data_IF_030606471611
#
_entry.id   IF_030606471611
#
_cell.length_a   1.000
_cell.length_b   1.000
_cell.length_c   1.000
_cell.angle_alpha   90.00
_cell.angle_beta   90.00
_cell.angle_gamma   90.00
#
_symmetry.space_group_name_H-M   'P 1'
#
loop_
_entity.id
_entity.type
_entity.pdbx_description
1 polymer ?
#
# COMPACT_ATOMS: atom_id res chain seq x y z
N UNK A 1 16.19 23.80 23.67
CA UNK A 1 16.53 25.25 22.45
C UNK A 1 17.71 25.24 21.90
N UNK A 2 17.77 25.00 20.90
CA UNK A 2 19.20 24.50 20.15
C UNK A 2 19.82 25.98 19.83
N UNK A 3 21.20 26.34 20.17
CA UNK A 3 21.26 27.54 19.88
C UNK A 3 21.85 27.20 18.09
N UNK A 4 21.69 28.03 17.42
CA UNK A 4 21.88 28.38 15.67
C UNK A 4 23.44 28.01 16.06
N UNK A 5 24.00 27.13 14.76
CA UNK A 5 25.46 26.97 14.55
C UNK A 5 25.86 27.47 12.82
N UNK A 6 26.83 28.06 13.12
CA UNK A 6 27.66 28.95 12.02
C UNK A 6 28.98 29.25 12.05
N UNK A 7 29.29 30.09 11.14
CA UNK A 7 31.24 30.64 10.82
C UNK A 7 31.52 30.73 12.09
N UNK A 8 32.67 30.14 12.52
CA UNK A 8 33.33 30.09 13.23
C UNK A 8 32.72 29.91 14.77
N UNK A 9 31.95 28.80 14.58
CA UNK A 9 31.55 27.76 15.68
C UNK A 9 32.58 27.01 15.40
N UNK A 10 32.93 25.94 16.90
CA UNK A 10 33.38 25.00 17.31
C UNK A 10 32.58 23.79 18.20
N UNK A 11 33.14 22.68 18.11
CA UNK A 11 33.07 21.88 19.22
C UNK A 11 32.09 19.92 18.85
N UNK A 12 31.96 19.22 19.55
CA UNK A 12 31.11 18.43 19.47
C UNK A 12 29.72 18.54 18.21
N UNK A 13 28.94 19.51 18.64
CA UNK A 13 27.70 19.89 17.66
C UNK A 13 27.60 19.97 16.69
N UNK A 14 29.29 20.71 16.17
CA UNK A 14 29.42 20.87 14.82
C UNK A 14 30.38 19.82 14.30
N UNK A 15 30.74 18.80 14.74
CA UNK A 15 31.39 17.08 14.45
C UNK A 15 29.99 16.42 13.76
N UNK A 16 28.78 16.87 14.98
CA UNK A 16 27.71 16.18 14.73
C UNK A 16 27.27 16.93 13.17
N UNK A 17 27.25 18.21 12.99
CA UNK A 17 26.40 18.59 12.26
C UNK A 17 27.18 17.84 10.71
N UNK A 18 28.63 17.97 10.95
CA UNK A 18 29.90 17.23 9.93
C UNK A 18 29.22 16.13 9.61
N UNK A 19 29.88 15.26 10.23
CA UNK A 19 28.55 13.88 10.17
C UNK A 19 27.59 13.43 10.11
N UNK A 20 26.67 14.20 9.94
CA UNK A 20 25.07 14.12 9.08
C UNK A 20 24.86 15.08 7.70
N UNK A 21 26.06 15.44 7.43
CA UNK A 21 26.19 16.01 6.12
C UNK A 21 27.31 14.96 5.15
N UNK A 22 28.28 14.61 5.86
CA UNK A 22 28.81 13.69 5.35
C UNK A 22 27.73 12.18 5.41
N UNK A 23 27.50 12.17 6.01
CA UNK A 23 26.25 10.67 5.59
C UNK A 23 25.42 10.52 4.26
N UNK A 24 24.80 12.10 4.48
CA UNK A 24 23.66 12.10 3.48
C UNK A 24 24.66 13.01 1.74
N UNK A 25 25.88 12.64 1.96
CA UNK A 25 26.80 12.76 0.68
C UNK A 25 26.95 14.48 0.23
N UNK A 26 27.16 15.01 1.39
CA UNK A 26 27.66 16.26 1.27
C UNK A 26 28.95 16.66 1.55
N UNK A 27 29.87 16.75 0.63
CA UNK A 27 31.60 17.00 1.40
C UNK A 27 31.68 18.41 2.14
N UNK A 28 32.45 18.26 3.55
CA UNK A 28 32.39 19.60 4.30
C UNK A 28 33.87 19.50 4.25
N UNK A 29 34.18 19.55 3.79
CA UNK A 29 36.14 19.95 3.09
C UNK A 29 37.12 18.98 3.55
N UNK A 30 38.29 18.93 2.85
CA UNK A 30 39.38 18.09 2.99
C UNK A 30 39.66 17.61 4.55
N UNK A 31 39.63 18.47 5.07
CA UNK A 31 39.62 18.19 7.11
C UNK A 31 38.73 17.03 7.54
N UNK A 32 37.22 16.85 6.86
CA UNK A 32 36.35 15.73 7.19
C UNK A 32 35.93 16.16 8.40
N UNK A 33 35.57 15.64 9.23
CA UNK A 33 35.41 15.77 10.48
C UNK A 33 36.14 16.25 11.96
N UNK A 34 36.20 18.08 11.82
CA UNK A 34 37.32 18.14 12.57
C UNK A 34 36.45 19.04 13.81
N UNK A 35 34.92 19.02 13.78
CA UNK A 35 34.17 19.79 15.07
C UNK A 35 34.59 21.39 14.69
N UNK A 36 35.39 22.01 13.54
CA UNK A 36 35.23 23.48 13.13
C UNK A 36 34.23 23.68 11.97
N UNK A 37 33.50 24.87 12.12
CA UNK A 37 32.55 25.40 11.30
C UNK A 37 33.01 26.12 10.45
N UNK A 38 34.06 25.76 8.90
CA UNK A 38 34.51 26.28 8.02
C UNK A 38 34.39 26.87 7.13
N UNK A 39 33.90 27.71 5.94
CA UNK A 39 33.65 27.79 4.79
C UNK A 39 33.33 26.49 3.98
N UNK A 40 34.00 25.51 4.29
CA UNK A 40 33.56 24.21 3.12
C UNK A 40 32.19 23.78 4.38
N UNK A 41 32.06 23.67 5.31
CA UNK A 41 31.21 23.42 6.40
C UNK A 41 30.06 24.68 5.73
N UNK A 42 30.03 25.95 5.68
CA UNK A 42 29.11 26.15 5.23
C UNK A 42 28.31 26.15 3.88
N UNK A 43 29.52 25.62 2.99
CA UNK A 43 29.26 25.71 1.48
C UNK A 43 28.36 24.11 1.41
N UNK A 44 28.53 22.96 2.77
CA UNK A 44 27.69 21.91 2.12
C UNK A 44 26.18 22.25 3.14
N UNK A 45 26.53 22.99 4.10
CA UNK A 45 25.20 23.26 4.89
C UNK A 45 24.26 24.49 3.86
N UNK A 46 24.85 25.13 3.09
CA UNK A 46 23.99 26.16 2.38
C UNK A 46 23.12 25.10 0.80
N UNK A 47 24.19 23.83 0.59
CA UNK A 47 23.78 22.93 -0.67
C UNK A 47 22.95 21.87 -0.13
N UNK A 48 22.80 21.59 1.14
CA UNK A 48 21.66 21.10 2.01
C UNK A 48 20.69 21.58 2.08
N UNK A 49 20.54 22.98 2.34
CA UNK A 49 19.35 23.68 2.70
C UNK A 49 18.80 24.24 1.53
N UNK A 50 19.65 24.40 0.14
CA UNK A 50 18.52 24.32 -0.85
C UNK A 50 18.13 22.84 -1.55
N UNK A 51 18.82 22.37 -1.35
CA UNK A 51 17.96 20.59 -1.93
C UNK A 51 17.06 20.03 -1.08
N UNK A 52 16.84 21.02 0.41
CA UNK A 52 15.93 20.73 0.99
C UNK A 52 14.76 21.99 0.89
N UNK A 53 14.91 22.51 0.07
CA UNK A 53 14.02 23.70 -0.09
C UNK A 53 13.99 25.02 1.41
N UNK A 54 15.05 24.42 1.65
CA UNK A 54 15.02 25.83 3.69
C UNK A 54 15.21 26.87 3.41
N UNK A 55 15.63 27.48 4.12
CA UNK A 55 16.03 28.92 4.04
C UNK A 55 17.41 29.04 4.16
N UNK A 56 18.17 29.24 2.91
CA UNK A 56 19.67 28.89 2.36
C UNK A 56 20.08 30.06 3.24
N UNK A 57 20.47 30.44 4.28
CA UNK A 57 21.59 31.07 5.53
C UNK A 57 22.87 30.27 5.47
N UNK A 58 23.08 29.20 5.20
CA UNK A 58 24.28 28.61 5.79
C UNK A 58 24.94 27.90 6.94
N UNK A 59 23.59 28.66 8.22
CA UNK A 59 23.01 28.32 9.28
C UNK A 59 22.54 27.40 9.83
N UNK A 60 22.93 26.60 10.70
CA UNK A 60 22.28 25.15 10.86
C UNK A 60 21.44 25.68 12.41
N UNK A 61 20.00 26.33 11.58
CA UNK A 61 19.03 26.50 12.77
C UNK A 61 18.35 25.43 13.14
N UNK A 62 17.21 25.40 14.04
CA UNK A 62 16.37 24.41 14.22
C UNK A 62 15.79 23.06 13.41
N UNK A 63 15.81 23.98 12.81
CA UNK A 63 14.77 23.49 11.44
C UNK A 63 15.52 22.72 10.35
N UNK A 64 16.93 23.82 9.89
CA UNK A 64 17.63 23.08 9.52
C UNK A 64 18.67 21.49 10.38
N UNK A 65 18.56 21.84 11.14
CA UNK A 65 18.94 20.46 12.34
C UNK A 65 17.97 19.49 12.05
N UNK A 66 16.70 19.44 12.15
CA UNK A 66 15.60 18.97 11.73
C UNK A 66 15.44 18.27 10.54
N UNK A 67 15.73 18.72 9.61
CA UNK A 67 15.84 18.21 8.41
C UNK A 67 17.02 17.43 8.20
N UNK A 68 18.26 18.00 8.53
CA UNK A 68 19.68 17.13 8.28
C UNK A 68 19.37 15.68 9.24
N UNK A 69 18.83 15.79 10.39
CA UNK A 69 18.50 14.43 11.34
C UNK A 69 17.69 13.64 10.70
N UNK A 70 16.63 13.81 10.04
CA UNK A 70 15.56 13.09 9.24
C UNK A 70 16.52 12.75 7.61
N UNK A 71 17.27 13.20 7.48
CA UNK A 71 17.99 12.65 6.31
C UNK A 71 18.89 11.66 6.11
N UNK A 72 19.59 11.97 7.66
CA UNK A 72 20.52 11.16 7.81
C UNK A 72 20.19 9.39 8.20
N UNK A 73 18.90 9.23 8.25
CA UNK A 73 18.19 8.31 8.85
C UNK A 73 17.94 7.07 7.80
N UNK A 74 18.50 5.96 7.70
CA UNK A 74 17.96 5.38 6.44
C UNK A 74 17.02 4.09 6.99
N UNK A 75 16.46 3.20 6.35
CA UNK A 75 15.11 3.02 6.64
C UNK A 75 15.94 1.28 6.61
N UNK A 76 15.36 0.42 8.12
CA UNK A 76 16.25 -0.61 8.26
C UNK A 76 17.25 0.37 9.90
N UNK A 77 17.15 1.04 9.79
CA UNK A 77 18.63 1.50 10.72
C UNK A 77 17.54 1.70 12.06
N UNK A 78 16.35 1.98 12.32
CA UNK A 78 15.11 1.98 13.24
C UNK A 78 14.13 1.42 12.98
N UNK A 79 12.91 0.92 14.08
CA UNK A 79 12.05 0.06 14.44
C UNK A 79 11.00 0.99 13.56
N UNK A 80 9.62 1.00 13.10
CA UNK A 80 9.24 2.38 12.61
C UNK A 80 7.71 1.37 13.23
N UNK A 81 6.84 2.50 13.94
CA UNK A 81 5.65 1.82 14.17
C UNK A 81 4.86 3.17 14.41
N UNK A 82 3.64 2.88 14.99
CA UNK A 82 2.81 4.14 15.10
C UNK A 82 3.40 4.58 16.50
N UNK A 83 3.75 5.63 16.86
CA UNK A 83 3.74 6.44 18.05
C UNK A 83 3.65 7.85 18.22
N UNK A 84 3.31 8.48 19.37
CA UNK A 84 3.36 10.02 19.35
C UNK A 84 4.35 10.43 20.26
N UNK A 85 5.30 11.51 19.23
CA UNK A 85 4.89 12.15 18.52
C UNK A 85 5.86 10.99 17.12
N UNK A 86 4.66 11.24 16.04
CA UNK A 86 4.84 10.46 15.03
C UNK A 86 6.60 10.42 14.76
N UNK A 87 7.18 9.06 13.79
CA UNK A 87 8.56 9.23 13.57
C UNK A 87 8.23 9.82 12.10
N UNK A 88 9.67 10.67 11.77
CA UNK A 88 9.66 11.80 10.69
C UNK A 88 11.20 11.13 10.05
N UNK A 89 10.89 11.16 8.56
CA UNK A 89 12.59 10.92 7.94
C UNK A 89 12.13 10.61 6.67
N UNK A 90 13.63 10.55 6.14
CA UNK A 90 13.80 9.82 4.35
C UNK A 90 13.15 8.31 4.81
N UNK A 91 13.77 7.87 5.79
CA UNK A 91 13.62 6.25 5.73
C UNK A 91 11.85 5.84 5.90
N UNK A 92 10.96 6.69 6.86
CA UNK A 92 9.83 6.63 6.82
C UNK A 92 9.16 7.30 4.99
N UNK A 93 10.03 8.29 4.63
CA UNK A 93 9.57 8.37 3.10
C UNK A 93 10.17 7.24 2.17
N UNK A 94 10.60 6.31 2.24
CA UNK A 94 11.04 5.50 1.38
C UNK A 94 10.35 4.28 2.04
N UNK A 95 10.03 3.87 3.11
CA UNK A 95 9.02 3.25 3.38
C UNK A 95 7.50 3.11 2.75
N UNK A 96 6.90 4.05 2.44
CA UNK A 96 5.83 4.53 1.73
C UNK A 96 5.91 4.58 0.55
N UNK A 97 7.12 5.12 0.02
CA UNK A 97 7.21 4.74 -1.10
C UNK A 97 7.31 3.55 -1.53
N UNK A 98 8.15 2.59 -0.67
CA UNK A 98 8.17 1.07 -0.91
C UNK A 98 6.71 0.07 -0.77
N UNK A 99 5.92 1.21 0.14
CA UNK A 99 4.60 0.08 0.48
C UNK A 99 3.41 1.03 -0.80
N UNK A 100 3.65 2.17 -1.27
CA UNK A 100 2.62 2.77 -2.51
C UNK A 100 3.16 1.70 -3.71
N UNK A 101 5.02 1.48 -4.16
CA UNK A 101 4.83 0.76 -5.26
C UNK A 101 4.59 -0.66 -5.04
N UNK A 102 4.28 -1.42 -4.02
CA UNK A 102 4.09 -2.87 -3.90
C UNK A 102 2.47 -3.04 -3.46
N UNK A 103 1.25 -1.43 -3.91
CA UNK A 103 -0.17 -1.29 -4.22
C UNK A 103 -0.46 -1.16 -2.46
N UNK A 104 0.39 -0.77 -1.64
CA UNK A 104 -0.47 -0.55 -0.26
C UNK A 104 -0.61 0.76 -0.04
N UNK A 105 -1.09 1.18 -0.34
CA UNK A 105 -1.59 2.97 0.04
C UNK A 105 -1.46 3.54 1.40
N UNK A 106 -0.17 4.21 1.39
CA UNK A 106 -0.10 4.94 2.65
C UNK A 106 0.33 6.54 2.92
N UNK A 107 -1.06 6.89 1.29
CA UNK A 107 -1.25 7.86 0.74
C UNK A 107 0.74 9.05 0.50
N UNK A 108 0.53 9.98 0.31
CA UNK A 108 1.37 10.65 -0.37
C UNK A 108 2.74 10.49 0.66
N UNK A 109 4.09 10.14 0.16
CA UNK A 109 5.17 9.67 0.67
C UNK A 109 5.62 11.48 1.73
N UNK A 110 5.04 11.69 2.53
CA UNK A 110 5.63 12.51 2.96
C UNK A 110 7.00 12.58 4.22
N UNK A 111 6.71 11.02 4.75
CA UNK A 111 8.05 10.99 5.26
C UNK A 111 7.36 10.97 6.91
N UNK A 112 6.37 11.15 6.81
CA UNK A 112 5.59 11.17 8.22
C UNK A 112 4.47 9.83 8.95
N UNK A 113 5.29 8.61 9.62
CA UNK A 113 4.78 7.72 10.10
C UNK A 113 3.29 7.61 10.85
N UNK A 114 2.34 7.87 10.38
CA UNK A 114 0.53 8.44 10.51
C UNK A 114 0.19 7.04 10.82
N UNK A 115 -1.42 7.47 11.18
CA UNK A 115 -2.55 6.19 10.63
C UNK A 115 -2.52 5.50 9.35
N UNK A 116 -2.18 5.85 8.42
CA UNK A 116 -1.90 5.24 6.92
C UNK A 116 -1.11 4.77 6.75
N UNK A 117 0.48 5.26 7.25
CA UNK A 117 1.06 4.41 6.77
C UNK A 117 1.73 2.71 8.05
N UNK A 118 0.62 3.21 8.92
CA UNK A 118 0.28 1.78 10.13
C UNK A 118 -0.24 1.31 9.40
N UNK A 119 -1.56 1.48 8.75
CA UNK A 119 -2.43 0.88 8.33
C UNK A 119 -2.12 0.10 7.17
N UNK A 120 -1.03 0.90 5.35
CA UNK A 120 -0.48 0.44 5.12
C UNK A 120 0.49 -0.76 5.08
N UNK A 121 1.65 -0.78 6.44
CA UNK A 121 2.45 -1.66 6.99
C UNK A 121 1.65 -3.10 7.53
N UNK A 122 0.61 -2.60 7.96
CA UNK A 122 -0.20 -4.07 8.77
C UNK A 122 -0.78 -5.10 7.54
N UNK A 123 -1.63 -3.94 6.52
CA UNK A 123 -2.20 -4.66 5.40
C UNK A 123 -0.83 -5.45 4.74
N UNK A 124 0.30 -5.15 4.20
CA UNK A 124 1.55 -5.30 3.71
C UNK A 124 1.68 -6.69 4.51
N UNK A 125 2.19 -6.75 5.70
CA UNK A 125 2.17 -7.97 6.90
C UNK A 125 1.07 -9.32 6.24
N UNK A 126 -0.11 -8.83 6.61
CA UNK A 126 -1.36 -9.51 6.08
C UNK A 126 -1.21 -10.68 5.08
N UNK A 127 -0.62 -9.34 4.19
CA UNK A 127 -0.56 -9.90 2.55
C UNK A 127 0.51 -11.00 2.95
N UNK A 128 1.40 -10.59 3.31
CA UNK A 128 2.91 -11.84 3.21
C UNK A 128 2.75 -12.62 4.32
N UNK A 129 2.24 -12.77 5.02
CA UNK A 129 1.61 -13.74 5.86
C UNK A 129 2.74 -13.56 7.38
N UNK A 130 2.81 -12.11 7.59
CA UNK A 130 3.40 -11.72 9.06
C UNK A 130 2.78 -11.12 9.97
N UNK A 131 2.68 -11.33 11.28
CA UNK A 131 2.32 -10.57 12.24
C UNK A 131 1.78 -9.05 11.98
N UNK A 132 0.29 -8.72 11.76
CA UNK A 132 -0.40 -7.51 11.56
C UNK A 132 -0.33 -6.11 12.89
N UNK A 133 1.14 -6.60 13.32
CA UNK A 133 1.66 -5.97 14.17
C UNK A 133 1.81 -4.34 13.81
N UNK A 134 1.77 -3.82 12.99
CA UNK A 134 2.14 -2.68 12.13
C UNK A 134 3.29 -1.48 12.61
N UNK A 135 4.48 -2.78 12.87
CA UNK A 135 5.83 -2.52 13.16
C UNK A 135 6.76 -2.74 11.56
N UNK A 136 7.12 -1.79 11.20
CA UNK A 136 8.27 -1.79 9.97
C UNK A 136 9.96 -2.41 10.64
N UNK A 137 10.03 -3.84 11.03
CA UNK A 137 10.87 -4.22 11.63
C UNK A 137 11.93 -4.80 10.19
N UNK A 138 12.94 -6.04 10.68
CA UNK A 138 13.87 -6.33 9.83
C UNK A 138 12.78 -7.58 9.25
N UNK A 139 12.11 -8.17 9.32
CA UNK A 139 10.88 -9.02 8.99
C UNK A 139 9.83 -8.39 8.09
N UNK A 140 9.70 -7.49 7.92
CA UNK A 140 8.63 -6.52 7.39
C UNK A 140 9.38 -6.14 5.87
N UNK A 141 10.86 -5.58 6.71
CA UNK A 141 11.52 -5.06 5.42
C UNK A 141 12.29 -5.57 4.17
N UNK A 142 12.69 -6.72 4.87
CA UNK A 142 13.03 -8.30 4.05
C UNK A 142 11.87 -9.28 3.47
N UNK A 143 10.79 -9.16 3.90
CA UNK A 143 9.63 -9.13 2.74
C UNK A 143 9.41 -8.17 1.89
N UNK A 144 9.60 -6.98 1.84
CA UNK A 144 9.41 -5.67 0.81
C UNK A 144 10.95 -6.43 -0.14
N UNK A 145 12.04 -6.56 0.44
CA UNK A 145 12.91 -6.56 -0.90
C UNK A 145 12.90 -7.54 -1.62
N UNK A 146 12.27 -9.11 -1.11
CA UNK A 146 12.41 -10.05 -1.49
C UNK A 146 11.15 -10.01 -2.70
N UNK A 147 9.95 -9.54 -2.03
CA UNK A 147 8.62 -9.04 -3.19
C UNK A 147 9.62 -8.11 -4.37
N UNK A 148 9.92 -6.85 -4.45
CA UNK A 148 10.64 -5.87 -4.90
C UNK A 148 11.81 -6.36 -6.11
N UNK A 149 12.42 -7.85 -5.79
CA UNK A 149 13.32 -8.33 -6.15
C UNK A 149 12.51 -9.70 -7.40
N UNK A 150 11.53 -9.99 -6.67
CA UNK A 150 10.52 -10.61 -7.77
C UNK A 150 9.42 -10.18 -8.50
N UNK A 151 9.32 -8.79 -8.52
CA UNK A 151 8.59 -7.61 -9.45
C UNK A 151 9.80 -7.02 -10.62
N UNK A 152 10.96 -6.62 -10.01
CA UNK A 152 12.27 -6.42 -10.99
C UNK A 152 12.71 -7.99 -12.09
N UNK A 153 12.80 -8.45 -11.24
CA UNK A 153 13.16 -10.04 -12.28
C UNK A 153 12.08 -10.78 -13.06
N UNK A 154 11.33 -10.01 -12.69
CA UNK A 154 9.92 -10.44 -13.91
C UNK A 154 10.42 -10.10 -15.31
N UNK A 155 11.17 -8.52 -15.40
CA UNK A 155 11.89 -8.12 -16.64
C UNK A 155 12.86 -8.34 -17.12
N UNK A 156 13.56 -9.80 -16.10
CA UNK A 156 15.35 -10.14 -17.05
C UNK A 156 14.76 -11.84 -17.24
N UNK A 157 15.08 -11.84 -18.02
CA UNK A 157 15.23 -13.61 -19.09
C UNK A 157 16.02 -14.10 -17.81
N UNK A 158 15.35 -15.48 -17.51
CA UNK A 158 16.64 -16.59 -17.47
C UNK A 158 16.93 -16.93 -15.80
N UNK A 159 15.92 -17.86 -14.94
CA UNK A 159 16.64 -18.69 -14.40
C UNK A 159 17.68 -18.64 -13.17
N UNK A 160 17.60 -18.92 -11.85
CA UNK A 160 17.46 -21.11 -12.13
C UNK A 160 16.81 -21.20 -10.60
N UNK A 161 16.23 -22.45 -11.03
CA UNK A 161 15.17 -23.40 -10.12
C UNK A 161 15.64 -23.68 -8.74
N UNK A 162 15.41 -23.08 -7.74
CA UNK A 162 15.50 -23.43 -6.41
C UNK A 162 14.08 -23.02 -5.52
N UNK A 163 13.17 -24.38 -5.74
CA UNK A 163 11.17 -23.88 -5.23
C UNK A 163 11.65 -23.04 -3.62
N UNK A 164 11.70 -21.79 -3.14
CA UNK A 164 11.06 -21.85 -1.95
C UNK A 164 9.46 -22.95 -1.80
N UNK A 165 9.87 -23.60 -0.55
CA UNK A 165 8.04 -24.04 -0.37
C UNK A 165 7.16 -23.08 -0.51
N UNK A 166 6.01 -23.50 -1.06
CA UNK A 166 5.21 -21.88 -1.40
C UNK A 166 4.44 -21.70 -0.23
N UNK A 167 4.41 -20.35 0.23
CA UNK A 167 3.79 -19.83 1.22
C UNK A 167 1.77 -20.36 0.77
N UNK A 168 1.17 -20.78 1.75
CA UNK A 168 0.06 -21.24 1.67
C UNK A 168 -1.26 -20.62 0.93
N UNK A 169 -1.12 -19.11 0.67
CA UNK A 169 -1.98 -18.19 0.42
C UNK A 169 -1.63 -18.41 -1.72
N UNK A 170 -0.41 -18.24 -1.88
CA UNK A 170 -0.11 -18.46 -3.32
C UNK A 170 -0.02 -19.69 -4.11
N UNK A 171 -0.59 -20.87 -2.71
CA UNK A 171 -0.97 -22.03 -3.37
C UNK A 171 -2.69 -22.26 -3.74
N UNK A 172 -2.91 -21.57 -3.33
CA UNK A 172 -4.54 -21.50 -3.48
C UNK A 172 -5.01 -20.94 -4.82
N UNK A 173 -4.46 -20.05 -5.49
CA UNK A 173 -5.16 -19.64 -6.48
C UNK A 173 -4.16 -20.12 -7.63
N UNK A 174 -2.86 -20.91 -7.46
CA UNK A 174 -2.49 -21.92 -8.50
C UNK A 174 -3.17 -22.28 -9.43
N UNK A 175 -3.25 -21.96 -11.10
CA UNK A 175 -3.39 -23.06 -11.85
C UNK A 175 -5.28 -23.06 -12.04
N UNK A 176 -5.89 -21.90 -11.31
CA UNK A 176 -7.27 -21.51 -11.03
C UNK A 176 -7.58 -20.50 -12.32
N UNK A 177 -8.65 -20.85 -13.02
CA UNK A 177 -9.23 -19.50 -14.05
C UNK A 177 -10.59 -19.11 -13.55
N UNK A 178 -10.07 -17.59 -13.40
CA UNK A 178 -11.21 -16.75 -12.64
C UNK A 178 -11.60 -16.14 -14.06
N UNK A 179 -12.95 -15.66 -13.82
CA UNK A 179 -13.34 -14.76 -14.48
C UNK A 179 -13.75 -13.46 -13.89
N UNK A 180 -13.31 -12.22 -14.68
CA UNK A 180 -13.94 -11.24 -13.76
C UNK A 180 -14.27 -10.23 -15.34
N UNK A 181 -15.94 -9.68 -14.94
CA UNK A 181 -16.39 -8.96 -15.70
C UNK A 181 -16.46 -7.56 -14.65
N UNK A 182 -16.16 -6.16 -15.81
CA UNK A 182 -16.50 -4.77 -15.13
C UNK A 182 -18.00 -3.86 -15.77
N UNK A 183 -18.51 -3.49 -15.38
CA UNK A 183 -19.43 -2.78 -16.15
C UNK A 183 -19.29 -1.49 -15.93
N UNK A 184 -19.95 -0.68 -16.64
CA UNK A 184 -18.97 1.10 -17.28
C UNK A 184 -18.67 1.19 -16.14
N UNK A 185 -17.94 2.09 -15.54
CA UNK A 185 -18.04 2.80 -13.93
C UNK A 185 -17.30 1.97 -12.69
N UNK A 186 -16.95 0.30 -13.58
CA UNK A 186 -16.27 -0.30 -11.84
C UNK A 186 -15.05 -1.18 -12.65
N UNK A 187 -14.27 -0.67 -13.27
CA UNK A 187 -13.40 -1.17 -14.07
C UNK A 187 -11.94 -1.14 -13.75
N UNK A 188 -11.91 -0.07 -12.49
CA UNK A 188 -10.60 0.24 -11.23
C UNK A 188 -10.98 -1.23 -10.52
N UNK A 189 -12.00 -1.14 -9.30
CA UNK A 189 -11.82 -2.18 -8.95
C UNK A 189 -11.52 -3.52 -9.18
N UNK A 190 -12.25 -3.82 -10.85
CA UNK A 190 -11.68 -5.24 -11.48
C UNK A 190 -10.42 -5.20 -11.67
N UNK A 191 -10.44 -4.03 -12.18
CA UNK A 191 -8.66 -4.34 -12.76
C UNK A 191 -7.62 -4.92 -11.54
N UNK A 192 -7.88 -4.07 -10.19
CA UNK A 192 -7.11 -4.02 -9.20
C UNK A 192 -7.26 -5.53 -8.41
N UNK A 193 -8.24 -6.70 -8.34
CA UNK A 193 -8.71 -7.58 -8.48
C UNK A 193 -8.13 -8.76 -9.62
N UNK A 194 -8.53 -8.45 -10.50
CA UNK A 194 -7.26 -9.02 -11.74
C UNK A 194 -5.65 -8.95 -11.49
N UNK A 195 -5.14 -8.06 -10.88
CA UNK A 195 -3.63 -7.45 -11.36
C UNK A 195 -3.41 -8.71 -9.40
N UNK A 196 -3.85 -8.45 -8.75
CA UNK A 196 -3.84 -9.39 -7.75
C UNK A 196 -3.85 -10.77 -7.82
N UNK A 197 -4.81 -11.29 -8.28
CA UNK A 197 -4.74 -12.71 -8.78
C UNK A 197 -4.06 -13.42 -10.00
N UNK A 198 -3.90 -12.53 -10.64
CA UNK A 198 -2.60 -12.81 -11.73
C UNK A 198 -1.52 -13.07 -11.03
N UNK A 199 -0.99 -11.94 -10.22
CA UNK A 199 0.32 -11.90 -9.50
C UNK A 199 0.49 -13.43 -9.07
N UNK A 200 -0.78 -13.94 -8.17
CA UNK A 200 -0.59 -15.18 -7.58
C UNK A 200 -0.80 -16.41 -8.17
N UNK A 201 -1.04 -16.12 -9.34
CA UNK A 201 -0.71 -17.41 -10.50
C UNK A 201 -2.82 -17.83 -10.94
N UNK A 202 -3.42 -17.10 -10.71
CA UNK A 202 -4.42 -17.41 -10.78
C UNK A 202 -4.59 -16.96 -13.14
N UNK A 203 -5.29 -17.65 -13.55
CA UNK A 203 -5.47 -17.28 -15.00
C UNK A 203 -6.62 -16.60 -15.16
N UNK A 204 -6.37 -15.19 -15.37
CA UNK A 204 -8.05 -14.24 -15.17
C UNK A 204 -8.44 -13.86 -16.78
N UNK A 205 -9.51 -14.11 -17.13
CA UNK A 205 -10.27 -14.20 -18.53
C UNK A 205 -11.38 -12.91 -18.22
N UNK A 206 -11.21 -12.05 -19.15
CA UNK A 206 -12.03 -10.50 -19.34
C UNK A 206 -13.08 -10.82 -20.16
N UNK A 207 -14.32 -10.72 -20.03
CA UNK A 207 -15.75 -10.42 -21.05
C UNK A 207 -16.19 -9.51 -20.52
N UNK A 208 -16.30 -8.66 -21.41
CA UNK A 208 -17.52 -7.42 -21.98
C UNK A 208 -18.60 -8.26 -22.52
N UNK A 209 -19.69 -8.50 -21.93
CA UNK A 209 -20.97 -9.17 -22.53
C UNK A 209 -21.15 -10.18 -21.40
N UNK A 210 -22.59 -10.45 -21.21
CA UNK A 210 -23.06 -11.31 -20.47
C UNK A 210 -23.32 -13.17 -20.48
N UNK A 211 -22.45 -13.46 -21.83
CA UNK A 211 -22.50 -15.25 -21.56
C UNK A 211 -21.45 -15.59 -20.47
N UNK A 212 -22.03 -16.32 -19.51
CA UNK A 212 -21.62 -17.78 -19.10
C UNK A 212 -20.63 -18.14 -19.50
N UNK A 213 -19.37 -18.10 -19.44
CA UNK A 213 -18.75 -19.70 -20.69
C UNK A 213 -18.79 -20.58 -19.22
N UNK A 214 -18.56 -21.99 -19.56
CA UNK A 214 -18.43 -22.95 -18.96
C UNK A 214 -17.01 -23.19 -18.49
N UNK A 215 -16.52 -23.40 -17.61
CA UNK A 215 -14.96 -23.80 -17.63
C UNK A 215 -14.04 -22.59 -16.66
N UNK A 216 -14.79 -22.06 -16.07
CA UNK A 216 -14.10 -20.97 -14.74
C UNK A 216 -14.16 -21.70 -13.57
N UNK A 217 -12.93 -21.59 -12.35
CA UNK A 217 -13.52 -21.93 -11.56
C UNK A 217 -14.39 -20.52 -9.91
N UNK A 218 -14.59 -19.70 -10.86
CA UNK A 218 -15.37 -18.83 -10.09
C UNK A 218 -15.19 -17.65 -11.26
N UNK A 219 -16.83 -16.86 -10.88
CA UNK A 219 -17.16 -15.92 -12.09
C UNK A 219 -17.24 -14.63 -11.11
N UNK A 220 -16.74 -13.50 -11.31
CA UNK A 220 -17.42 -12.14 -10.51
C UNK A 220 -17.44 -11.29 -10.99
N UNK A 221 -18.78 -10.44 -11.29
CA UNK A 221 -18.90 -9.62 -12.29
C UNK A 221 -18.80 -8.23 -11.23
N UNK A 222 -18.27 -6.98 -11.34
CA UNK A 222 -18.21 -5.66 -10.92
C UNK A 222 -19.59 -5.11 -11.66
N UNK A 223 -21.07 -4.50 -11.28
CA UNK A 223 -21.64 -4.00 -11.97
C UNK A 223 -22.05 -2.93 -10.81
N UNK A 224 -22.63 -1.60 -11.56
CA UNK A 224 -23.50 -0.27 -11.00
C UNK A 224 -24.56 -0.52 -11.16
N UNK A 225 -25.46 -0.55 -10.29
CA UNK A 225 -26.73 -0.35 -10.18
C UNK A 225 -27.49 0.43 -9.89
N UNK A 226 -28.79 1.17 -10.61
CA UNK A 226 -29.69 2.20 -9.75
C UNK A 226 -30.88 1.19 -9.68
N UNK A 227 -31.29 0.73 -7.70
CA UNK A 227 -32.12 0.62 -7.20
C UNK A 227 -33.16 1.69 -6.36
N UNK A 228 -34.49 1.55 -6.77
CA UNK A 228 -34.96 2.46 -6.33
C UNK A 228 -35.13 3.95 -6.51
N UNK A 229 -33.96 3.89 -7.82
CA UNK A 229 -33.60 5.93 -8.00
C UNK A 229 -32.47 5.76 -7.20
N UNK A 230 -31.92 5.65 -6.32
CA UNK A 230 -30.65 5.66 -6.03
C UNK A 230 -29.18 4.39 -6.57
N UNK A 231 -28.14 5.08 -6.47
CA UNK A 231 -26.63 4.55 -7.37
C UNK A 231 -26.23 3.52 -6.21
N UNK A 232 -25.95 2.27 -6.65
CA UNK A 232 -25.11 1.15 -5.90
C UNK A 232 -24.22 0.87 -6.73
N UNK A 233 -23.23 -0.28 -6.21
CA UNK A 233 -22.63 -0.76 -6.85
C UNK A 233 -22.20 -2.28 -6.18
N UNK A 234 -22.60 -3.34 -7.25
CA UNK A 234 -22.46 -4.79 -7.15
C UNK A 234 -21.66 -5.90 -7.23
N UNK A 235 -21.32 -6.49 -6.69
CA UNK A 235 -20.46 -7.80 -6.78
C UNK A 235 -21.05 -9.05 -7.30
N UNK A 236 -21.51 -9.61 -8.05
CA UNK A 236 -21.93 -10.75 -8.79
C UNK A 236 -21.45 -11.79 -8.87
N UNK A 237 -21.63 -13.24 -7.34
CA UNK A 237 -20.72 -14.00 -7.98
C UNK A 237 -21.68 -15.14 -8.93
N UNK A 238 -21.15 -15.17 -10.03
CA UNK A 238 -22.02 -16.41 -10.82
C UNK A 238 -21.29 -18.05 -11.08
N UNK A 239 -22.15 -18.99 -11.35
CA UNK A 239 -21.77 -19.90 -11.75
C UNK A 239 -22.17 -21.39 -10.63
N UNK A 240 -22.44 -22.47 -10.40
CA UNK A 240 -22.48 -24.10 -9.78
C UNK A 240 -22.34 -23.71 -8.00
N UNK A 241 -21.14 -22.72 -7.81
CA UNK A 241 -20.77 -22.38 -6.35
C UNK A 241 -21.30 -20.75 -6.36
N UNK A 242 -22.00 -19.97 -6.69
CA UNK A 242 -22.06 -18.65 -6.64
C UNK A 242 -22.76 -18.66 -5.11
N UNK A 243 -23.53 -19.41 -4.56
CA UNK A 243 -24.19 -18.90 -3.44
C UNK A 243 -22.93 -19.15 -2.28
N UNK A 244 -22.11 -19.96 -2.15
CA UNK A 244 -20.88 -19.83 -1.27
C UNK A 244 -19.84 -18.92 -1.30
N UNK A 245 -19.60 -18.34 -2.81
CA UNK A 245 -18.35 -17.85 -2.88
C UNK A 245 -19.15 -16.42 -2.71
N UNK A 246 -20.34 -16.26 -3.17
CA UNK A 246 -21.54 -14.88 -2.75
C UNK A 246 -21.29 -14.40 -1.28
N UNK A 247 -21.21 -15.44 -0.35
CA UNK A 247 -21.46 -15.48 1.44
C UNK A 247 -19.74 -14.85 1.75
N UNK A 248 -18.55 -16.00 1.25
CA UNK A 248 -17.71 -15.86 1.74
C UNK A 248 -17.04 -13.80 1.07
N UNK A 249 -17.52 -13.72 0.26
CA UNK A 249 -17.32 -12.17 -0.47
C UNK A 249 -18.03 -11.25 0.28
N UNK A 250 -19.20 -11.45 0.91
CA UNK A 250 -20.09 -10.79 1.93
C UNK A 250 -19.22 -10.54 3.27
N UNK A 251 -18.75 -11.72 3.74
CA UNK A 251 -18.42 -11.36 5.07
C UNK A 251 -16.87 -10.61 5.22
N UNK A 252 -16.38 -10.35 3.76
CA UNK A 252 -15.38 -10.09 3.84
C UNK A 252 -15.32 -7.95 3.68
N UNK A 253 -16.51 -8.41 2.46
CA UNK A 253 -16.98 -6.88 2.30
C UNK A 253 -17.39 -6.18 3.69
N UNK A 254 -18.48 -7.00 4.09
CA UNK A 254 -18.99 -6.77 5.46
C UNK A 254 -18.13 -6.01 6.37
N UNK A 255 -17.35 -7.16 6.83
CA UNK A 255 -15.98 -6.88 8.12
C UNK A 255 -14.95 -5.47 7.35
N UNK A 256 -15.01 -5.50 5.75
CA UNK A 256 -14.03 -4.01 5.62
C UNK A 256 -15.06 -2.56 4.94
N UNK A 257 -16.18 -2.95 4.77
CA UNK A 257 -16.94 -1.40 4.74
C UNK A 257 -17.73 -0.78 5.93
N UNK A 258 -18.14 -1.65 7.32
CA UNK A 258 -18.45 -1.43 8.36
C UNK A 258 -17.55 -0.61 9.11
N UNK A 259 -15.90 -1.43 9.37
CA UNK A 259 -15.30 -0.40 9.85
C UNK A 259 -14.62 0.81 9.83
N UNK A 260 -15.01 1.09 9.02
CA UNK A 260 -14.59 2.65 8.67
C UNK A 260 -15.75 4.24 9.03
N UNK A 261 -16.50 3.59 9.74
CA UNK A 261 -17.64 4.55 9.47
C UNK A 261 -18.34 5.04 7.98
N UNK A 262 -17.88 4.13 6.87
CA UNK A 262 -18.61 4.40 5.71
C UNK A 262 -19.83 3.71 5.94
N UNK A 263 -20.92 4.45 5.50
CA UNK A 263 -22.97 4.42 6.01
C UNK A 263 -22.88 3.37 5.11
N UNK A 264 -22.51 2.60 4.30
CA UNK A 264 -22.68 1.94 3.23
C UNK A 264 -23.91 0.38 3.63
N UNK A 265 -25.24 0.37 3.06
CA UNK A 265 -25.70 -0.80 3.54
C UNK A 265 -25.17 -2.16 2.99
N UNK A 266 -24.94 -3.15 3.04
CA UNK A 266 -25.12 -4.28 2.23
C UNK A 266 -25.82 -4.96 2.21
N UNK A 267 -26.25 -5.70 0.90
CA UNK A 267 -27.15 -6.62 0.94
C UNK A 267 -26.81 -7.67 0.02
N UNK A 268 -27.10 -8.91 0.46
CA UNK A 268 -27.31 -10.28 -0.14
C UNK A 268 -28.03 -10.81 -0.85
N UNK A 269 -28.05 -11.00 -2.08
CA UNK A 269 -29.53 -10.93 -2.63
C UNK A 269 -29.43 -12.55 -3.90
N UNK A 270 -29.52 -13.24 -3.78
CA UNK A 270 -29.83 -14.73 -4.70
C UNK A 270 -31.05 -14.59 -5.98
N UNK A 271 -30.86 -14.32 -7.32
CA UNK A 271 -31.68 -14.19 -8.29
C UNK A 271 -30.70 -15.11 -9.40
N UNK A 272 -32.03 -16.14 -10.02
CA UNK A 272 -31.11 -16.85 -11.09
C UNK A 272 -29.68 -17.20 -11.11
N UNK A 273 -29.44 -18.42 -10.13
CA UNK A 273 -27.89 -18.60 -9.79
C UNK A 273 -26.62 -17.75 -9.63
N UNK A 274 -27.71 -16.50 -9.76
CA UNK A 274 -26.22 -15.76 -9.51
C UNK A 274 -26.19 -15.35 -7.45
N UNK A 275 -25.61 -15.22 -6.99
CA UNK A 275 -25.45 -14.60 -5.72
C UNK A 275 -24.68 -13.21 -5.81
N UNK A 276 -25.15 -11.88 -5.39
CA UNK A 276 -24.99 -10.40 -5.39
C UNK A 276 -24.73 -9.66 -4.13
N UNK A 277 -23.38 -9.19 -3.78
CA UNK A 277 -23.50 -8.67 -2.58
C UNK A 277 -23.15 -6.93 -3.20
N UNK A 278 -24.60 -6.42 -2.71
CA UNK A 278 -24.91 -4.97 -2.90
C UNK A 278 -24.40 -4.00 -2.12
N UNK A 279 -23.59 -3.37 -1.95
CA UNK A 279 -22.95 -2.30 -1.69
C UNK A 279 -24.06 -1.01 -1.72
N UNK A 280 -24.67 -0.46 -0.87
CA UNK A 280 -25.42 0.77 -0.87
C UNK A 280 -24.79 1.88 -0.45
N UNK A 281 -24.42 2.99 -1.26
CA UNK A 281 -23.84 4.15 -0.78
C UNK A 281 -24.97 4.99 0.69
N UNK A 282 -24.35 4.49 1.54
CA UNK A 282 -25.75 5.08 2.70
C UNK A 282 -25.53 6.45 2.91
N UNK A 283 -26.40 7.20 1.82
CA UNK A 283 -27.07 8.68 2.30
C UNK A 283 -27.67 8.94 0.99
N UNK A 284 -29.20 9.31 1.03
CA UNK A 284 -29.86 9.20 -0.02
C UNK A 284 -29.24 11.07 -0.21
N UNK A 285 -29.12 11.53 -1.37
CA UNK A 285 -29.22 13.25 -2.00
C UNK A 285 -28.14 13.70 -2.03
N UNK A 286 -26.74 13.15 -1.69
CA UNK A 286 -25.77 14.33 -2.21
C UNK A 286 -25.25 14.30 -3.44
N UNK A 287 -25.16 15.42 -4.49
CA UNK A 287 -24.82 15.69 -5.69
C UNK A 287 -23.24 15.06 -5.59
N UNK A 288 -22.51 15.08 -4.81
CA UNK A 288 -20.66 15.03 -4.43
C UNK A 288 -20.77 13.45 -4.76
N UNK A 289 -21.90 12.39 -4.43
CA UNK A 289 -21.63 10.95 -4.55
C UNK A 289 -21.32 10.69 -6.14
N UNK A 290 -20.91 11.19 -7.04
CA UNK A 290 -20.90 10.99 -8.65
C UNK A 290 -19.53 10.38 -8.57
N UNK A 291 -18.94 10.44 -7.83
CA UNK A 291 -17.46 9.66 -8.12
C UNK A 291 -16.94 8.61 -7.46
N UNK A 292 -18.20 7.61 -6.41
CA UNK A 292 -17.50 6.82 -5.04
C UNK A 292 -16.89 6.29 -5.69
N UNK A 293 -16.96 5.59 -7.03
CA UNK A 293 -16.51 4.41 -7.54
C UNK A 293 -14.71 4.39 -8.41
N UNK A 294 -14.84 6.41 -8.73
CA UNK A 294 -13.51 6.79 -9.17
C UNK A 294 -12.65 6.87 -7.78
N UNK A 295 -12.87 7.48 -6.55
CA UNK A 295 -12.22 6.86 -5.65
C UNK A 295 -11.64 5.90 -5.43
N UNK A 296 -10.24 6.47 -6.04
CA UNK A 296 -8.78 5.18 -5.55
C UNK A 296 -8.74 4.92 -4.24
N UNK A 297 -9.05 5.11 -3.33
CA UNK A 297 -8.91 4.03 -1.85
C UNK A 297 -10.23 3.44 -1.79
N UNK A 298 -11.44 3.71 -1.69
CA UNK A 298 -12.95 3.11 -1.97
C UNK A 298 -12.97 1.67 -3.05
N UNK A 299 -12.37 2.18 -4.13
CA UNK A 299 -12.18 1.08 -5.16
C UNK A 299 -10.35 -0.23 -4.60
N UNK A 300 -10.07 0.14 -4.13
CA UNK A 300 -9.42 -0.29 -3.82
C UNK A 300 -9.37 -1.22 -2.50
N UNK A 301 -10.28 -0.95 -1.15
CA UNK A 301 -10.90 -1.52 -0.34
C UNK A 301 -11.89 -2.73 -1.09
N UNK A 302 -12.37 -2.27 -1.73
CA UNK A 302 -13.36 -3.20 -3.02
C UNK A 302 -13.04 -4.08 -3.29
N UNK A 303 -11.66 -3.81 -4.39
CA UNK A 303 -10.61 -5.38 -4.52
C UNK A 303 -10.12 -5.92 -3.27
N UNK A 304 -9.67 -5.55 -2.15
CA UNK A 304 -9.37 -6.68 -1.87
C UNK A 304 -10.01 -7.46 -1.02
N UNK A 305 -11.52 -6.73 -0.49
CA UNK A 305 -12.12 -7.74 0.33
C UNK A 305 -12.60 -8.81 -1.07
N UNK A 306 -13.13 -8.61 -1.98
CA UNK A 306 -13.72 -9.47 -3.10
C UNK A 306 -12.27 -10.57 -3.08
N UNK A 307 -10.88 -10.45 -3.32
CA UNK A 307 -9.78 -11.26 -3.37
C UNK A 307 -10.08 -11.96 -2.06
N UNK A 308 -9.89 -11.33 -1.00
CA UNK A 308 -10.12 -12.02 0.44
C UNK A 308 -11.21 -13.04 0.54
N UNK A 309 -12.43 -12.69 0.00
CA UNK A 309 -13.47 -13.52 -0.36
C UNK A 309 -12.84 -15.04 -1.17
N UNK A 310 -12.53 -14.64 -2.17
CA UNK A 310 -12.31 -15.59 -3.27
C UNK A 310 -11.12 -16.76 -2.53
N UNK A 311 -10.27 -16.26 -1.73
CA UNK A 311 -9.16 -16.62 -0.99
C UNK A 311 -10.08 -17.43 0.38
N UNK A 312 -10.98 -17.07 1.04
CA UNK A 312 -11.73 -17.65 1.78
C UNK A 312 -12.44 -19.27 1.18
N UNK A 313 -13.45 -18.48 0.14
CA UNK A 313 -13.66 -19.77 -0.96
C UNK A 313 -12.84 -21.07 -1.34
N UNK A 314 -11.77 -20.61 -1.42
CA UNK A 314 -10.93 -21.70 -2.45
C UNK A 314 -9.93 -22.19 -1.66
N UNK A 315 -9.98 -21.61 -0.28
CA UNK A 315 -9.46 -22.67 0.96
C UNK A 315 -10.40 -23.57 1.68
N UNK A 316 -11.37 -23.55 1.64
CA UNK A 316 -12.54 -23.95 2.68
C UNK A 316 -12.41 -25.22 1.41
N UNK A 317 -12.77 -25.49 -0.02
CA UNK A 317 -12.93 -26.19 -0.77
C UNK A 317 -11.46 -27.08 -0.68
N UNK A 318 -10.19 -26.81 -0.16
CA UNK A 318 -9.48 -27.72 -0.01
C UNK A 318 -9.80 -28.46 1.74
N UNK A 319 -10.40 -28.08 1.86
CA UNK A 319 -10.90 -28.80 3.19
C UNK A 319 -11.99 -29.97 3.59
N UNK A 320 -12.41 -30.29 1.95
CA UNK A 320 -13.72 -31.03 1.99
C UNK A 320 -12.79 -32.49 1.12
#
# INVERSE_FOLDING_TARGET
MMLPLGLGDRGEAVADVQRRLQAVGYAVGPSGVDGVFADDTREAVLSFQQSRGLEISGVVDENTWRALVEASVRLGDRLLYLRSPFFRGDDVRELQRRLNTLGFNCGTADGVFGRMTDRAVRDFQKNVGLPADGIAGEATLGAMGKLKNILATKNATSLPRKRPKPFSSASVFRQRRVRIAAGEGAEEPAGRLRNLLELLGASVAGAIGPSAGSGFDASIAFELGRRAGERGFAVHARGAASVPLAEAVYDQLSSSVNETGDRGMIVAEEHDRTASVVVEPGCAGDPRDRDLLCDEAFAQKIAVAVFDGLHAYFHGLKSE
#
